data_IF_374847823727
#
_entry.id   IF_374847823727
#
_cell.length_a   1.000
_cell.length_b   1.000
_cell.length_c   1.000
_cell.angle_alpha   90.00
_cell.angle_beta   90.00
_cell.angle_gamma   90.00
#
_symmetry.space_group_name_H-M   'P 1'
#
loop_
_entity.id
_entity.type
_entity.pdbx_description
1 polymer ?
#
# COMPACT_ATOMS: atom_id res chain seq x y z
N UNK A 1 16.26 -14.63 -22.62
CA UNK A 1 16.32 -15.72 -21.76
C UNK A 1 16.74 -14.64 -20.26
N UNK A 2 15.82 -14.54 -19.28
CA UNK A 2 16.52 -13.52 -18.49
C UNK A 2 16.80 -14.90 -17.17
N UNK A 3 18.31 -14.85 -16.81
CA UNK A 3 18.77 -15.38 -15.55
C UNK A 3 17.92 -14.78 -14.20
N UNK A 4 16.73 -15.67 -13.95
CA UNK A 4 16.18 -15.19 -12.51
C UNK A 4 17.61 -16.14 -11.58
N UNK A 5 18.23 -15.24 -10.76
CA UNK A 5 18.76 -15.95 -9.58
C UNK A 5 18.00 -16.28 -8.73
N UNK A 6 17.78 -17.79 -8.25
CA UNK A 6 17.37 -17.71 -6.86
C UNK A 6 18.00 -17.68 -5.52
N UNK A 7 17.67 -16.53 -4.83
CA UNK A 7 18.04 -15.97 -3.76
C UNK A 7 17.39 -16.40 -2.31
N UNK A 8 17.43 -17.40 -1.77
CA UNK A 8 16.68 -17.15 -0.72
C UNK A 8 16.92 -16.20 0.47
N UNK A 9 15.66 -15.57 1.14
CA UNK A 9 15.91 -14.38 1.77
C UNK A 9 16.29 -14.56 2.99
N UNK A 10 16.99 -13.93 3.65
CA UNK A 10 17.59 -13.86 4.92
C UNK A 10 16.90 -13.02 5.86
N UNK A 11 17.27 -13.13 7.19
CA UNK A 11 16.68 -12.81 8.01
C UNK A 11 16.78 -10.84 8.22
N UNK A 12 18.12 -10.91 7.84
CA UNK A 12 18.60 -9.25 7.57
C UNK A 12 17.84 -8.44 6.25
N UNK A 13 17.51 -9.51 4.87
CA UNK A 13 16.52 -9.04 4.05
C UNK A 13 14.85 -8.58 4.73
N UNK A 14 14.64 -9.09 5.53
CA UNK A 14 13.19 -8.90 6.13
C UNK A 14 13.53 -7.24 6.87
N UNK A 15 14.34 -7.31 7.25
CA UNK A 15 14.37 -6.25 8.25
C UNK A 15 14.48 -4.83 7.41
N UNK A 16 15.65 -4.86 6.19
CA UNK A 16 15.52 -4.14 5.23
C UNK A 16 14.09 -3.60 4.16
N UNK A 17 13.61 -4.67 4.27
CA UNK A 17 12.25 -4.40 3.56
C UNK A 17 11.76 -4.37 4.59
N UNK A 18 11.31 -4.14 5.62
CA UNK A 18 10.45 -3.31 6.38
C UNK A 18 10.56 -2.31 7.28
N UNK A 19 12.23 -1.78 6.91
CA UNK A 19 12.31 -0.31 6.96
C UNK A 19 12.11 0.28 5.47
N UNK A 20 12.50 -0.37 4.57
CA UNK A 20 11.90 0.19 3.34
C UNK A 20 10.54 0.48 3.39
N UNK A 21 9.62 -0.56 3.02
CA UNK A 21 8.38 -0.36 3.66
C UNK A 21 7.71 1.21 4.95
N UNK A 22 8.38 1.16 5.97
CA UNK A 22 8.07 1.76 6.57
C UNK A 22 8.20 3.50 6.61
N UNK A 23 10.09 3.75 5.96
CA UNK A 23 10.01 4.71 5.25
C UNK A 23 9.76 5.44 3.97
N UNK A 24 9.33 4.46 3.14
CA UNK A 24 8.19 4.99 1.92
C UNK A 24 6.67 5.38 2.36
N UNK A 25 6.29 4.96 3.08
CA UNK A 25 4.95 5.19 4.13
C UNK A 25 4.95 6.62 4.28
N UNK A 26 6.18 7.19 5.07
CA UNK A 26 6.72 8.59 5.84
C UNK A 26 6.38 9.57 4.68
N UNK A 27 6.92 9.43 3.61
CA UNK A 27 6.63 10.15 2.52
C UNK A 27 5.44 10.50 1.92
N UNK A 28 4.54 9.99 2.25
CA UNK A 28 2.86 9.78 1.81
C UNK A 28 2.14 10.74 2.52
N UNK A 29 0.85 11.32 2.39
CA UNK A 29 -0.26 12.10 3.43
C UNK A 29 -1.28 11.06 3.52
N UNK A 30 -1.80 11.16 4.52
CA UNK A 30 -3.04 10.55 5.42
C UNK A 30 -3.76 10.19 4.35
N UNK A 31 -4.47 10.61 3.54
CA UNK A 31 -4.72 9.62 2.24
C UNK A 31 -4.21 8.81 1.55
N UNK A 32 -3.25 8.95 0.96
CA UNK A 32 -2.44 7.84 0.54
C UNK A 32 -2.06 6.70 1.25
N UNK A 33 -1.92 7.02 2.52
CA UNK A 33 -1.64 6.34 3.62
C UNK A 33 -2.51 5.16 3.52
N UNK A 34 -4.00 5.85 4.19
CA UNK A 34 -5.01 5.01 4.32
C UNK A 34 -5.34 4.39 3.14
N UNK A 35 -5.25 4.66 1.86
CA UNK A 35 -5.73 3.67 0.66
C UNK A 35 -4.90 2.56 0.59
N UNK A 36 -2.74 2.78 0.74
CA UNK A 36 -2.60 1.80 0.98
C UNK A 36 -2.75 0.80 1.96
N UNK A 37 -3.09 0.89 3.06
CA UNK A 37 -3.22 0.25 4.13
C UNK A 37 -4.37 -0.36 3.91
N UNK A 38 -5.47 -0.18 3.72
CA UNK A 38 -7.14 -0.20 3.34
C UNK A 38 -6.31 -1.49 2.20
N UNK A 39 -5.56 -1.10 0.87
CA UNK A 39 -5.62 -2.44 0.06
C UNK A 39 -4.71 -3.44 0.67
N UNK A 40 -3.52 -3.28 1.60
CA UNK A 40 -2.70 -4.28 2.51
C UNK A 40 -3.67 -5.02 3.25
N UNK A 41 -4.51 -4.18 3.73
CA UNK A 41 -5.60 -4.77 4.68
C UNK A 41 -6.19 -6.26 4.08
N UNK A 42 -6.37 -6.46 2.94
CA UNK A 42 -7.07 -7.44 1.93
C UNK A 42 -6.24 -8.51 1.96
N UNK A 43 -4.46 -8.49 2.21
CA UNK A 43 -3.82 -9.69 1.98
C UNK A 43 -4.15 -10.54 3.19
N UNK A 44 -3.70 -12.25 2.90
CA UNK A 44 -4.06 -12.72 3.47
C UNK A 44 -3.13 -13.91 3.19
N UNK A 45 -2.52 -14.28 4.83
CA UNK A 45 -1.24 -15.00 4.91
C UNK A 45 -1.33 -16.54 3.81
N UNK A 46 -2.65 -16.81 2.94
CA UNK A 46 -2.68 -17.82 2.26
C UNK A 46 -2.59 -17.43 1.16
N UNK A 47 -2.71 -16.26 0.51
CA UNK A 47 -3.03 -15.63 -0.84
C UNK A 47 -1.27 -15.78 -1.43
N UNK A 48 -1.39 -16.58 -2.58
CA UNK A 48 -0.44 -16.40 -3.05
C UNK A 48 0.20 -15.26 -4.24
N UNK A 49 -0.39 -14.71 -4.51
CA UNK A 49 -0.35 -13.45 -5.24
C UNK A 49 -1.06 -12.54 -4.34
N UNK A 50 -0.83 -10.93 -5.24
CA UNK A 50 -1.56 -10.00 -4.17
C UNK A 50 -2.76 -9.84 -5.11
N UNK A 51 -3.92 -9.61 -4.09
CA UNK A 51 -5.29 -8.79 -5.00
C UNK A 51 -5.09 -7.92 -5.36
N UNK A 52 -5.96 -8.02 -6.43
CA UNK A 52 -6.53 -6.40 -6.90
C UNK A 52 -7.76 -6.55 -5.73
N UNK A 53 -8.03 -4.94 -5.17
CA UNK A 53 -8.89 -4.94 -4.03
C UNK A 53 -9.58 -3.85 -4.77
N UNK A 54 -11.12 -4.67 -5.09
CA UNK A 54 -11.99 -3.43 -5.21
C UNK A 54 -13.14 -2.98 -4.19
N UNK A 55 -13.58 -1.60 -4.17
CA UNK A 55 -14.64 -1.24 -3.67
C UNK A 55 -15.51 0.14 -3.67
N UNK A 56 -16.03 0.79 -3.14
CA UNK A 56 -17.08 1.46 -3.64
C UNK A 56 -16.49 2.92 -2.87
N UNK A 57 -16.39 3.72 -3.88
CA UNK A 57 -15.70 4.82 -3.78
C UNK A 57 -16.38 5.92 -2.79
N UNK A 58 -18.12 5.75 -2.55
CA UNK A 58 -18.84 5.97 -1.54
C UNK A 58 -18.29 5.60 -0.42
N UNK A 59 -17.46 4.13 0.02
CA UNK A 59 -17.72 3.66 1.11
C UNK A 59 -16.32 3.52 1.61
N UNK A 60 -15.37 4.55 0.59
CA UNK A 60 -13.82 4.58 1.05
C UNK A 60 -14.24 5.94 1.82
N UNK A 61 -14.93 6.82 1.15
CA UNK A 61 -14.86 8.12 1.88
C UNK A 61 -15.76 8.31 2.98
N UNK A 62 -16.61 7.00 3.43
CA UNK A 62 -17.11 7.03 4.62
C UNK A 62 -16.32 6.71 5.56
N UNK A 63 -15.55 5.57 5.72
CA UNK A 63 -14.54 4.91 6.11
C UNK A 63 -13.19 5.45 6.10
N UNK A 64 -13.02 7.22 5.70
CA UNK A 64 -12.25 8.23 5.88
C UNK A 64 -12.71 9.39 6.34
N UNK A 65 -14.19 9.30 6.94
CA UNK A 65 -14.65 10.66 7.60
C UNK A 65 -15.00 11.47 6.28
N UNK A 66 -14.74 11.25 4.80
CA UNK A 66 -14.93 12.34 4.62
C UNK A 66 -16.61 12.50 4.19
N UNK A 67 -17.05 13.69 3.18
CA UNK A 67 -18.06 13.87 2.80
C UNK A 67 -18.56 13.64 1.43
N UNK A 68 -19.86 12.74 1.57
CA UNK A 68 -19.85 12.21 0.07
C UNK A 68 -20.50 13.95 -0.58
N UNK A 69 -19.07 14.00 -1.09
CA UNK A 69 -19.87 15.56 -2.54
C UNK A 69 -18.55 15.33 -3.19
N UNK A 70 -19.06 16.30 -4.74
CA UNK A 70 -17.62 16.40 -5.42
C UNK A 70 -16.04 16.42 -5.40
N UNK A 71 -16.39 17.42 -3.90
CA UNK A 71 -14.63 17.40 -3.53
C UNK A 71 -14.22 16.67 -3.49
N UNK A 72 -14.81 15.87 -2.31
CA UNK A 72 -14.21 14.51 -1.93
C UNK A 72 -13.90 13.70 -2.67
N UNK A 73 -14.48 13.19 -4.02
CA UNK A 73 -14.41 12.10 -5.13
C UNK A 73 -13.13 13.15 -5.69
N UNK A 74 -13.39 13.98 -5.96
CA UNK A 74 -11.74 14.66 -6.57
C UNK A 74 -10.68 14.54 -5.70
N UNK A 75 -10.97 14.70 -4.34
CA UNK A 75 -9.46 14.11 -3.09
C UNK A 75 -8.99 12.96 -3.32
N UNK A 76 -10.08 12.00 -3.08
CA UNK A 76 -10.15 10.96 -3.16
C UNK A 76 -9.15 10.29 -4.62
N UNK A 77 -9.62 11.05 -5.67
CA UNK A 77 -8.68 10.39 -6.92
C UNK A 77 -7.45 11.14 -6.95
N UNK A 78 -7.10 12.58 -6.84
CA UNK A 78 -5.90 12.82 -6.38
C UNK A 78 -4.97 12.19 -5.22
N UNK A 79 -5.74 11.54 -4.54
CA UNK A 79 -4.72 10.76 -3.38
C UNK A 79 -4.50 9.57 -4.21
N UNK A 80 -5.53 9.05 -4.65
CA UNK A 80 -4.94 7.60 -5.63
C UNK A 80 -3.56 8.19 -7.03
N UNK A 81 -4.29 9.05 -7.45
CA UNK A 81 -2.98 9.61 -8.28
C UNK A 81 -1.63 9.42 -7.93
N UNK A 82 -1.58 10.04 -6.88
CA UNK A 82 -0.01 10.59 -6.12
C UNK A 82 0.42 9.25 -5.15
N UNK A 83 -0.50 8.14 -4.99
CA UNK A 83 -0.40 6.56 -4.61
C UNK A 83 0.43 6.12 -5.49
N UNK A 84 -0.63 5.63 -6.56
CA UNK A 84 0.66 5.28 -7.79
C UNK A 84 1.88 5.82 -8.20
N UNK A 85 2.07 7.52 -7.78
CA UNK A 85 3.78 7.94 -7.97
C UNK A 85 4.46 7.40 -6.72
N UNK A 86 3.81 6.22 -5.58
CA UNK A 86 4.83 6.14 -4.63
C UNK A 86 5.67 5.37 -4.84
N UNK A 87 6.50 5.35 -4.82
CA UNK A 87 8.17 4.09 -4.67
C UNK A 87 7.65 3.80 -3.44
N UNK A 88 8.42 2.44 -3.21
CA UNK A 88 9.26 1.89 -1.86
C UNK A 88 10.41 1.41 -2.98
N UNK A 89 11.54 1.87 -2.43
CA UNK A 89 13.10 1.89 -1.69
C UNK A 89 13.76 0.95 -1.11
N UNK A 90 14.33 -0.22 -1.65
CA UNK A 90 15.07 -1.46 -1.20
C UNK A 90 16.54 -1.47 -1.24
N UNK A 91 17.28 -0.98 -0.27
CA UNK A 91 18.95 -0.66 -0.54
C UNK A 91 19.23 -2.72 -0.69
N UNK A 92 20.03 -2.42 -1.44
CA UNK A 92 20.76 -3.34 -1.37
C UNK A 92 22.04 -3.90 -0.95
N UNK A 93 22.57 -4.98 -0.41
CA UNK A 93 23.81 -5.25 0.01
C UNK A 93 25.08 -4.86 -0.27
N UNK A 94 24.90 -4.61 -1.67
CA UNK A 94 25.92 -4.23 -2.72
C UNK A 94 26.11 -2.53 -3.07
N UNK A 95 25.31 -2.11 -2.08
CA UNK A 95 25.12 -0.21 -1.86
C UNK A 95 24.63 -0.06 -3.56
N UNK A 96 23.64 -0.79 -3.92
CA UNK A 96 23.19 -0.30 -4.95
C UNK A 96 21.44 -0.37 -4.50
N UNK A 97 20.82 0.06 -4.73
CA UNK A 97 18.93 -0.04 -4.69
C UNK A 97 17.92 -0.32 -5.78
N UNK A 98 16.84 -0.80 -5.37
CA UNK A 98 15.99 -1.28 -5.68
C UNK A 98 14.67 -0.27 -5.60
N UNK A 99 13.70 0.19 -6.77
CA UNK A 99 12.80 0.47 -6.68
C UNK A 99 11.58 0.20 -7.42
N UNK A 100 10.33 -0.17 -6.45
CA UNK A 100 9.45 -0.51 -6.98
C UNK A 100 8.09 0.94 -6.78
N UNK A 101 6.94 0.70 -7.68
CA UNK A 101 5.53 1.25 -7.39
C UNK A 101 4.64 0.59 -6.22
N UNK A 102 3.84 1.49 -5.29
CA UNK A 102 3.29 0.84 -4.64
C UNK A 102 2.17 0.47 -5.00
N UNK A 103 1.30 0.45 -6.64
CA UNK A 103 0.43 0.72 -6.84
C UNK A 103 0.65 0.36 -8.62
N UNK A 104 0.33 -0.69 -8.91
CA UNK A 104 0.33 -0.80 -10.19
C UNK A 104 -0.73 -0.49 -11.37
N UNK A 105 -1.95 -0.48 -10.80
CA UNK A 105 -3.18 0.21 -11.83
C UNK A 105 -3.45 0.45 -10.59
N UNK A 106 -4.89 1.12 -10.78
CA UNK A 106 -5.81 1.64 -9.96
C UNK A 106 -6.76 2.78 -11.40
N UNK A 107 -8.16 1.84 -10.96
CA UNK A 107 -9.26 2.01 -11.94
C UNK A 107 -10.59 2.89 -11.27
N UNK A 108 -11.30 3.99 -11.65
CA UNK A 108 -12.36 4.18 -11.41
C UNK A 108 -13.50 4.00 -12.30
N UNK A 109 -14.31 3.26 -12.08
CA UNK A 109 -15.37 2.90 -13.11
C UNK A 109 -17.15 4.05 -12.63
N UNK A 110 -17.08 4.54 -13.52
CA UNK A 110 -18.20 5.81 -13.04
C UNK A 110 -19.73 5.01 -13.28
N UNK A 111 -19.99 3.95 -14.06
CA UNK A 111 -21.53 3.21 -13.90
C UNK A 111 -21.54 2.87 -12.68
N UNK A 112 -20.73 2.28 -11.80
CA UNK A 112 -21.11 1.18 -11.01
C UNK A 112 -20.13 2.27 -9.42
N UNK A 113 -19.66 3.04 -9.66
CA UNK A 113 -18.75 3.96 -8.30
C UNK A 113 -17.98 3.61 -7.61
N UNK A 114 -17.58 2.18 -8.59
CA UNK A 114 -16.40 1.24 -8.46
C UNK A 114 -14.85 2.19 -7.89
N UNK A 115 -14.35 2.13 -6.74
CA UNK A 115 -12.83 2.33 -7.02
C UNK A 115 -11.88 0.77 -7.40
N UNK A 116 -11.28 0.36 -7.75
CA UNK A 116 -10.12 -0.62 -8.16
C UNK A 116 -8.71 -0.27 -7.70
N UNK A 117 -7.98 -0.82 -6.82
CA UNK A 117 -6.67 -0.59 -6.55
C UNK A 117 -5.61 -1.95 -6.48
N UNK A 118 -4.65 -2.33 -7.27
CA UNK A 118 -4.10 -3.36 -7.17
C UNK A 118 -2.44 -3.03 -7.32
N UNK A 119 -1.95 -3.44 -5.86
CA UNK A 119 -0.54 -3.31 -5.35
C UNK A 119 0.03 -4.03 -6.59
N UNK A 120 1.72 -3.71 -6.72
CA UNK A 120 2.58 -3.91 -7.67
C UNK A 120 3.12 -5.86 -7.29
N UNK A 121 2.89 -6.28 -8.42
CA UNK A 121 3.21 -7.82 -8.07
C UNK A 121 4.53 -7.76 -7.70
N UNK A 122 5.00 -7.10 -7.71
CA UNK A 122 6.86 -6.93 -7.66
C UNK A 122 7.09 -6.73 -6.06
N UNK A 123 5.80 -6.50 -5.22
CA UNK A 123 6.05 -6.54 -4.57
C UNK A 123 5.53 -7.87 -3.21
N UNK A 124 5.32 -8.37 -4.30
CA UNK A 124 4.30 -10.19 -3.67
C UNK A 124 5.44 -10.50 -2.68
N UNK A 125 6.81 -10.34 -3.55
CA UNK A 125 8.16 -11.30 -2.25
C UNK A 125 8.35 -10.70 -0.84
N UNK A 126 7.80 -9.29 -0.63
CA UNK A 126 8.25 -8.42 0.12
C UNK A 126 6.97 -8.38 1.11
N UNK A 127 5.88 -8.75 0.88
CA UNK A 127 4.50 -7.89 1.36
C UNK A 127 3.91 -9.40 2.21
N UNK A 128 3.88 -10.56 1.30
CA UNK A 128 3.71 -11.88 1.39
C UNK A 128 4.35 -12.49 2.68
N UNK A 129 5.39 -12.65 2.45
CA UNK A 129 6.26 -13.53 3.62
C UNK A 129 6.76 -12.77 4.45
N UNK A 130 5.85 -11.11 5.09
CA UNK A 130 6.18 -10.12 6.08
C UNK A 130 4.76 -10.20 7.27
N UNK A 131 4.06 -11.32 6.69
CA UNK A 131 2.39 -10.85 7.40
C UNK A 131 2.76 -11.46 8.62
N UNK A 132 3.52 -12.84 8.96
CA UNK A 132 4.11 -12.91 10.14
C UNK A 132 4.68 -12.03 11.27
N UNK A 133 5.35 -10.92 10.78
CA UNK A 133 5.81 -10.13 11.51
C UNK A 133 4.83 -8.30 11.60
N UNK A 134 4.15 -8.47 10.49
CA UNK A 134 2.99 -7.24 10.00
C UNK A 134 2.03 -7.54 10.71
N UNK A 135 1.36 -8.59 11.22
CA UNK A 135 -0.19 -8.82 11.96
C UNK A 135 -0.12 -7.78 13.27
N UNK A 136 0.58 -6.89 13.36
CA UNK A 136 0.20 -6.42 14.59
C UNK A 136 -0.01 -4.85 14.36
N UNK A 137 0.31 -4.52 13.20
CA UNK A 137 -0.75 -2.92 12.45
C UNK A 137 -2.10 -3.70 12.32
N UNK A 138 -2.78 -4.08 13.41
CA UNK A 138 -4.13 -4.04 13.32
C UNK A 138 -4.73 -2.82 13.33
N UNK A 139 -5.88 -2.80 12.76
CA UNK A 139 -7.02 -1.32 12.91
C UNK A 139 -6.96 -0.16 13.76
N UNK A 140 -6.40 -0.92 15.18
CA UNK A 140 -6.11 0.00 15.82
C UNK A 140 -5.23 1.21 15.84
N UNK A 141 -3.89 1.45 14.95
CA UNK A 141 -3.19 2.27 14.74
C UNK A 141 -3.90 3.38 13.34
N UNK A 142 -4.65 2.68 12.89
CA UNK A 142 -5.61 3.56 11.71
C UNK A 142 -6.25 4.55 12.71
N UNK A 143 -6.87 3.81 14.16
CA UNK A 143 -7.26 5.46 15.12
C UNK A 143 -6.22 6.11 15.51
N UNK A 144 -5.05 5.89 15.98
CA UNK A 144 -4.06 6.44 16.49
C UNK A 144 -3.81 7.83 15.32
N UNK A 145 -3.64 7.19 14.00
CA UNK A 145 -3.16 8.40 13.41
C UNK A 145 -4.07 9.32 13.24
N UNK A 146 -5.00 10.01 13.96
CA UNK A 146 -5.77 11.07 14.59
C UNK A 146 -5.72 11.94 15.10
N UNK A 147 -4.68 11.40 16.23
CA UNK A 147 -4.60 11.48 17.59
C UNK A 147 -3.33 12.45 17.36
N UNK A 148 -2.08 11.68 16.69
CA UNK A 148 -0.72 12.34 16.41
C UNK A 148 0.04 13.73 15.52
N UNK A 149 -1.43 14.06 14.95
CA UNK A 149 -1.00 15.25 14.35
C UNK A 149 -1.93 16.12 14.87
N UNK A 150 -2.59 16.75 16.42
CA UNK A 150 -3.27 17.13 16.79
C UNK A 150 -2.20 17.43 17.93
N UNK A 151 -1.33 18.09 17.73
CA UNK A 151 -0.11 19.18 18.65
C UNK A 151 0.19 20.23 17.96
#
# INVERSE_FOLDING_TARGET
MSTTKDVVPTRDDYLLQAHAISRGAYTMTVLERRLLYLAMAQIRPQDDELPEVRMSAYSVLQAFGMSDDGRSYIELKAAVERLMGRVIVIDRPNGGWLMHHWVQRAEYEPSDGSLSIRLSDDLAPYVLHMQEQYSVLRVADLAKLQSKYAQ
#
